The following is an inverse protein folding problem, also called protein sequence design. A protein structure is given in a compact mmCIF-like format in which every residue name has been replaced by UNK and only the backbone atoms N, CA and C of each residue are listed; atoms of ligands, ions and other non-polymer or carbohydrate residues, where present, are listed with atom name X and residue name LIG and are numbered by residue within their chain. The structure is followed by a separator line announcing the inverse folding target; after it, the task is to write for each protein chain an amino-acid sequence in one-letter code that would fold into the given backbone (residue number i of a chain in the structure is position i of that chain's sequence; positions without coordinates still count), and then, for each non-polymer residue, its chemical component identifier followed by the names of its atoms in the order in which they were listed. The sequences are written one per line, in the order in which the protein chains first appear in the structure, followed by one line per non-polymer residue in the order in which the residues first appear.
data_IF_989370630953
#
_entry.id   IF_989370630953
#
_cell.length_a   1.000
_cell.length_b   1.000
_cell.length_c   1.000
_cell.angle_alpha   90.00
_cell.angle_beta   90.00
_cell.angle_gamma   90.00
#
_symmetry.space_group_name_H-M   'P 1'
#
loop_
_entity.id
_entity.type
_entity.pdbx_description
1 polymer ?
#
# COMPACT_ATOMS: atom_id res chain seq x y z
N UNK A 1 17.13 28.88 -14.71
CA UNK A 1 16.57 28.80 -13.53
C UNK A 1 16.47 29.59 -12.37
N UNK A 2 15.59 30.30 -12.50
CA UNK A 2 14.51 31.59 -12.06
C UNK A 2 14.30 31.06 -10.17
N UNK A 3 14.94 32.34 -9.87
CA UNK A 3 15.09 32.13 -8.01
C UNK A 3 14.53 31.49 -7.12
N UNK A 4 14.34 30.44 -6.55
CA UNK A 4 13.64 30.18 -5.56
C UNK A 4 13.81 30.88 -4.26
N UNK A 5 12.68 31.89 -3.90
CA UNK A 5 12.78 32.52 -2.99
C UNK A 5 13.26 32.14 -1.54
N UNK A 6 13.94 31.96 -0.54
CA UNK A 6 14.42 31.72 0.98
C UNK A 6 16.16 31.18 0.57
N UNK A 7 16.11 30.84 2.20
CA UNK A 7 17.32 29.74 2.20
C UNK A 7 16.89 28.59 1.76
N UNK A 8 17.85 28.14 0.52
CA UNK A 8 17.42 26.78 0.22
C UNK A 8 17.84 26.24 1.02
N UNK A 9 17.19 24.87 0.35
CA UNK A 9 17.35 23.29 1.23
C UNK A 9 18.48 23.13 1.36
N UNK A 10 19.96 23.70 1.50
CA UNK A 10 21.07 23.13 1.73
C UNK A 10 21.59 22.16 2.61
N UNK A 11 20.83 21.70 3.86
CA UNK A 11 21.36 20.31 4.41
C UNK A 11 20.48 19.28 3.37
N UNK A 12 19.33 19.17 2.43
CA UNK A 12 18.85 18.52 2.36
C UNK A 12 19.65 18.09 0.77
N UNK A 13 19.99 19.34 -0.04
CA UNK A 13 20.84 19.08 -1.21
C UNK A 13 21.99 18.40 -1.10
N UNK A 14 22.76 18.94 0.08
CA UNK A 14 24.29 17.85 0.31
C UNK A 14 23.67 16.36 0.39
N UNK A 15 22.74 16.58 1.29
CA UNK A 15 22.62 15.08 1.93
C UNK A 15 22.25 14.08 0.81
N UNK A 16 21.18 14.58 -0.24
CA UNK A 16 20.93 14.14 -1.52
C UNK A 16 22.11 13.99 -2.77
N UNK A 17 23.21 14.40 -2.93
CA UNK A 17 24.37 14.43 -2.89
C UNK A 17 25.36 13.40 -2.45
N UNK A 18 25.52 13.19 -1.47
CA UNK A 18 26.24 12.18 -0.72
C UNK A 18 25.49 10.57 -0.90
N UNK A 19 23.73 10.57 -0.95
CA UNK A 19 22.95 9.68 -1.26
C UNK A 19 23.50 8.99 -2.56
N UNK A 20 23.87 9.65 -4.03
CA UNK A 20 24.01 9.65 -4.62
C UNK A 20 24.85 9.06 -5.58
N UNK A 21 26.38 9.94 -4.43
CA UNK A 21 27.69 9.22 -4.65
C UNK A 21 27.73 7.21 -3.83
N UNK A 22 26.59 7.56 -2.93
CA UNK A 22 26.92 5.96 -2.23
C UNK A 22 26.28 5.28 -3.10
N UNK A 23 24.87 5.41 -4.03
CA UNK A 23 24.00 4.49 -4.88
C UNK A 23 25.49 4.49 -6.04
N UNK A 24 26.65 5.60 -6.55
CA UNK A 24 27.34 5.14 -7.23
C UNK A 24 28.83 3.65 -6.70
N UNK A 25 28.73 4.57 -5.48
CA UNK A 25 29.88 3.70 -5.21
C UNK A 25 29.25 1.79 -5.03
N UNK A 26 28.13 1.52 -4.63
CA UNK A 26 27.36 0.34 -4.62
C UNK A 26 27.45 -0.29 -6.37
N UNK A 27 27.20 0.81 -6.61
CA UNK A 27 26.94 0.40 -8.48
C UNK A 27 25.55 -0.03 -8.42
N UNK A 28 24.93 0.04 -9.69
CA UNK A 28 23.61 -0.41 -10.48
C UNK A 28 23.43 -2.12 -10.57
N UNK A 29 24.51 -2.01 -10.74
CA UNK A 29 24.81 -4.14 -11.60
C UNK A 29 24.65 -4.85 -9.79
N UNK A 30 25.10 -4.53 -9.37
CA UNK A 30 25.01 -4.63 -7.27
C UNK A 30 23.68 -4.72 -6.67
N UNK A 31 23.45 -3.43 -6.89
CA UNK A 31 21.72 -3.28 -6.77
C UNK A 31 20.75 -4.13 -7.30
N UNK A 32 20.69 -4.30 -8.98
CA UNK A 32 20.04 -4.65 -9.35
C UNK A 32 19.68 -6.26 -9.39
N UNK A 33 21.13 -6.71 -9.23
CA UNK A 33 21.33 -8.22 -8.65
C UNK A 33 20.65 -9.15 -7.34
N UNK A 34 21.18 -7.61 -6.45
CA UNK A 34 20.01 -7.85 -4.64
C UNK A 34 18.82 -7.76 -5.10
N UNK A 35 18.30 -6.99 -5.64
CA UNK A 35 16.90 -6.84 -6.16
C UNK A 35 15.96 -7.72 -6.85
N UNK A 36 17.15 -8.45 -7.71
CA UNK A 36 16.33 -9.79 -8.37
C UNK A 36 16.33 -10.96 -7.59
N UNK A 37 17.65 -11.51 -6.32
CA UNK A 37 17.42 -12.35 -5.72
C UNK A 37 16.22 -12.18 -4.39
N UNK A 38 16.04 -10.79 -3.87
CA UNK A 38 15.34 -10.65 -3.48
C UNK A 38 13.63 -11.00 -4.21
N UNK A 39 13.29 -10.79 -4.86
CA UNK A 39 12.43 -10.93 -5.85
C UNK A 39 12.02 -12.72 -5.43
N UNK A 40 13.09 -13.18 -5.93
CA UNK A 40 12.96 -14.60 -6.19
C UNK A 40 12.90 -15.00 -4.79
N UNK A 41 13.52 -14.92 -3.95
CA UNK A 41 13.36 -15.23 -2.18
C UNK A 41 11.58 -15.12 -2.05
N UNK A 42 11.55 -13.27 -1.70
CA UNK A 42 10.23 -13.32 -1.86
C UNK A 42 8.62 -14.28 -2.37
N UNK A 43 9.00 -14.42 -3.85
CA UNK A 43 8.22 -14.96 -4.87
C UNK A 43 7.80 -16.43 -4.67
N UNK A 44 8.92 -17.10 -4.31
CA UNK A 44 8.92 -18.68 -4.07
C UNK A 44 8.46 -18.69 -2.71
N UNK A 45 8.54 -17.69 -1.23
CA UNK A 45 8.02 -18.03 0.61
C UNK A 45 6.56 -17.72 0.03
N UNK A 46 6.05 -16.70 -0.59
CA UNK A 46 4.36 -16.47 -0.72
C UNK A 46 3.81 -17.46 -1.95
N UNK A 47 4.44 -18.06 -2.61
CA UNK A 47 3.57 -19.11 -3.24
C UNK A 47 3.21 -20.66 -2.50
N UNK A 48 4.10 -20.26 -0.87
CA UNK A 48 3.50 -21.38 0.08
C UNK A 48 2.82 -21.14 0.97
N UNK A 49 2.00 -19.85 0.70
CA UNK A 49 0.98 -19.43 1.80
C UNK A 49 -0.49 -19.18 0.62
N UNK A 50 -1.21 -20.03 0.44
CA UNK A 50 -2.68 -19.96 -0.42
C UNK A 50 -2.97 -18.51 0.45
N UNK A 51 -3.61 -18.18 1.61
CA UNK A 51 -4.23 -16.99 2.09
C UNK A 51 -3.82 -15.86 1.66
N UNK A 52 -2.30 -15.87 1.49
CA UNK A 52 -1.50 -14.02 0.51
C UNK A 52 -2.12 -14.35 -0.92
N UNK A 53 -2.78 -13.63 -1.25
CA UNK A 53 -3.07 -13.51 -2.79
C UNK A 53 -2.21 -12.25 -3.12
N UNK A 54 -1.30 -12.67 -4.20
CA UNK A 54 0.05 -11.41 -4.80
C UNK A 54 -0.99 -10.94 -6.26
N UNK A 55 -1.20 -9.02 -5.58
CA UNK A 55 -1.51 -8.77 -6.81
C UNK A 55 -0.70 -8.62 -8.18
N UNK A 56 -1.04 -8.67 -9.58
CA UNK A 56 0.11 -8.20 -10.71
C UNK A 56 0.90 -9.69 -11.16
N UNK A 57 1.65 -9.30 -11.95
CA UNK A 57 2.41 -10.57 -12.74
C UNK A 57 3.39 -11.36 -11.66
N UNK A 58 3.37 -12.44 -11.33
CA UNK A 58 3.43 -13.26 -10.35
C UNK A 58 4.68 -14.08 -11.07
N UNK A 59 5.03 -13.95 -12.19
CA UNK A 59 5.73 -14.64 -13.44
C UNK A 59 7.46 -14.42 -12.85
N UNK A 60 7.99 -15.56 -12.13
CA UNK A 60 9.75 -15.35 -12.27
C UNK A 60 10.58 -14.87 -13.34
N UNK A 61 10.04 -14.47 -14.66
CA UNK A 61 10.71 -14.00 -15.64
C UNK A 61 10.27 -13.07 -16.44
N UNK A 62 10.16 -12.42 -15.41
CA UNK A 62 9.48 -10.23 -15.54
C UNK A 62 10.28 -9.76 -14.38
N UNK A 63 11.40 -8.97 -14.95
CA UNK A 63 11.92 -8.08 -14.30
C UNK A 63 10.67 -6.96 -13.25
N UNK A 64 11.38 -6.72 -11.91
CA UNK A 64 10.12 -6.43 -11.09
C UNK A 64 11.16 -5.12 -9.71
N UNK A 65 10.50 -4.90 -9.52
CA UNK A 65 11.14 -4.45 -8.07
C UNK A 65 10.79 -4.62 -7.07
N UNK A 66 11.41 -5.10 -6.03
CA UNK A 66 11.20 -5.99 -4.73
C UNK A 66 9.74 -5.19 -3.67
N UNK A 67 8.89 -4.94 -4.79
CA UNK A 67 7.46 -4.07 -4.37
C UNK A 67 6.26 -5.26 -4.51
N UNK A 68 5.74 -5.36 -3.23
CA UNK A 68 4.28 -6.63 -3.31
C UNK A 68 3.13 -6.24 -2.77
N UNK A 69 2.38 -5.89 -3.44
CA UNK A 69 1.16 -5.81 -3.30
C UNK A 69 0.00 -6.59 -3.20
N UNK A 70 -0.51 -7.17 -1.80
CA UNK A 70 -1.03 -8.18 -1.42
C UNK A 70 -2.90 -7.89 -0.97
N UNK A 71 -3.59 -9.23 -1.12
CA UNK A 71 -4.72 -9.39 0.23
C UNK A 71 -4.31 -10.75 0.82
N UNK A 72 -5.13 -10.39 1.72
CA UNK A 72 -5.26 -11.70 2.73
C UNK A 72 -6.72 -12.08 2.96
N UNK A 73 -7.05 -13.47 2.43
CA UNK A 73 -8.40 -14.26 1.98
C UNK A 73 -8.05 -15.19 3.18
N UNK A 74 -9.18 -15.36 3.99
CA UNK A 74 -9.29 -16.44 5.19
C UNK A 74 -9.97 -17.28 4.26
N UNK A 75 -9.97 -18.98 5.26
CA UNK A 75 -10.30 -19.70 4.10
C UNK A 75 -11.61 -19.92 4.41
N UNK A 76 -12.59 -19.11 4.60
CA UNK A 76 -13.97 -19.32 4.09
C UNK A 76 -14.42 -18.11 3.47
N UNK A 77 -13.76 -17.78 2.31
CA UNK A 77 -13.40 -16.42 0.86
C UNK A 77 -13.87 -15.51 1.70
N UNK A 78 -13.85 -14.85 2.41
CA UNK A 78 -13.61 -13.39 3.01
C UNK A 78 -12.17 -12.80 2.99
N UNK A 79 -11.82 -11.69 3.02
CA UNK A 79 -10.85 -11.04 2.89
C UNK A 79 -10.36 -10.28 4.59
N UNK A 80 -9.29 -10.17 4.86
CA UNK A 80 -8.65 -9.27 5.98
C UNK A 80 -8.45 -7.87 5.36
N UNK A 81 -9.17 -6.85 6.02
CA UNK A 81 -9.01 -5.62 5.44
C UNK A 81 -7.52 -4.75 5.77
N UNK A 82 -7.16 -4.13 4.52
CA UNK A 82 -5.47 -3.74 4.07
C UNK A 82 -5.38 -2.81 5.74
N UNK A 83 -5.74 -1.78 6.19
CA UNK A 83 -5.95 -1.23 7.22
C UNK A 83 -5.34 -2.22 8.15
N UNK A 84 -6.26 -3.23 8.82
CA UNK A 84 -6.09 -4.09 9.87
C UNK A 84 -4.74 -4.87 9.56
N UNK A 85 -4.58 -5.51 8.50
CA UNK A 85 -2.93 -6.50 7.48
C UNK A 85 -2.24 -4.98 7.97
N UNK A 86 -2.29 -4.04 7.90
CA UNK A 86 -1.17 -3.16 8.14
C UNK A 86 -1.00 -2.95 9.71
N UNK A 87 -2.33 -2.80 10.63
CA UNK A 87 -2.35 -2.26 12.03
C UNK A 87 -1.63 -3.67 12.58
N UNK A 88 -1.75 -4.72 12.26
CA UNK A 88 -1.18 -6.12 12.80
C UNK A 88 0.17 -6.46 12.51
N UNK A 89 0.64 -5.83 10.76
CA UNK A 89 2.36 -5.80 11.11
C UNK A 89 2.92 -5.15 11.99
N UNK A 90 2.36 -3.63 12.14
CA UNK A 90 2.87 -2.83 12.54
C UNK A 90 2.89 -3.43 14.34
N UNK A 91 1.81 -3.15 15.18
CA UNK A 91 1.41 -3.69 16.08
C UNK A 91 2.46 -4.58 16.84
N UNK A 92 2.08 -5.84 15.36
CA UNK A 92 2.62 -7.15 16.67
C UNK A 92 4.39 -7.20 15.73
N UNK A 93 4.48 -7.27 14.63
CA UNK A 93 6.18 -7.44 14.38
C UNK A 93 6.91 -6.00 14.01
N UNK A 94 6.23 -4.72 14.27
CA UNK A 94 7.06 -3.30 14.30
C UNK A 94 7.21 -3.32 12.53
N UNK A 95 6.73 -4.02 12.22
CA UNK A 95 6.44 -3.86 10.07
C UNK A 95 6.32 -3.17 9.94
N UNK A 96 6.26 -1.76 9.18
CA UNK A 96 5.66 -0.85 8.70
C UNK A 96 5.50 -0.71 7.22
N UNK A 97 3.91 -1.08 6.77
CA UNK A 97 3.28 -1.48 5.74
C UNK A 97 2.67 -0.17 5.25
N UNK A 98 2.36 -0.05 4.14
CA UNK A 98 0.95 0.69 3.36
C UNK A 98 -0.24 -0.01 2.91
N UNK A 99 -1.11 0.25 3.30
CA UNK A 99 -2.68 0.22 2.99
C UNK A 99 -3.24 0.72 1.66
N UNK A 100 -4.15 0.65 1.01
CA UNK A 100 -4.88 1.26 0.28
C UNK A 100 -4.98 1.28 -1.83
N UNK A 101 -5.42 2.04 -1.99
CA UNK A 101 -5.54 1.69 -3.48
C UNK A 101 -4.57 2.71 -3.66
N UNK A 102 -3.54 2.19 -4.82
CA UNK A 102 -2.56 3.16 -5.16
C UNK A 102 -3.21 4.39 -6.16
N UNK A 103 -2.32 5.13 -6.42
CA UNK A 103 -2.38 6.36 -7.36
C UNK A 103 -2.90 5.94 -8.66
N UNK A 104 -2.85 4.66 -9.41
CA UNK A 104 -3.67 4.39 -10.56
C UNK A 104 -4.74 3.75 -10.30
N UNK A 105 -5.99 3.97 -10.06
CA UNK A 105 -7.20 3.94 -9.88
C UNK A 105 -7.93 2.79 -10.59
N UNK A 106 -7.57 2.91 -11.74
CA UNK A 106 -8.68 1.87 -12.75
C UNK A 106 -7.66 0.35 -12.94
N UNK A 107 -6.12 0.72 -12.91
CA UNK A 107 -5.28 -0.28 -12.26
C UNK A 107 -5.77 -1.34 -11.42
N UNK A 108 -6.05 -0.74 -10.37
CA UNK A 108 -6.05 -1.65 -8.89
C UNK A 108 -7.28 -1.70 -9.41
N UNK A 109 -8.60 -1.47 -9.89
CA UNK A 109 -9.97 -1.93 -9.97
C UNK A 109 -9.51 -3.18 -10.60
N UNK A 110 -8.91 -3.39 -11.83
CA UNK A 110 -8.58 -3.96 -12.69
C UNK A 110 -8.15 -5.22 -11.78
N UNK A 111 -6.93 -5.01 -11.22
CA UNK A 111 -6.24 -6.07 -10.15
C UNK A 111 -7.21 -6.88 -9.14
N UNK A 112 -8.17 -6.33 -8.83
CA UNK A 112 -9.21 -6.26 -8.00
C UNK A 112 -10.52 -6.80 -8.53
N UNK A 113 -10.37 -7.63 -9.75
CA UNK A 113 -11.56 -7.86 -10.27
C UNK A 113 -12.86 -7.29 -10.27
N UNK A 114 -12.79 -5.89 -9.98
CA UNK A 114 -13.95 -4.80 -9.89
C UNK A 114 -14.12 -4.40 -11.14
N UNK A 115 -15.96 -4.74 -11.69
CA UNK A 115 -16.33 -4.11 -12.82
C UNK A 115 -16.42 -2.71 -12.71
N UNK A 116 -16.76 -2.12 -13.79
CA UNK A 116 -17.30 -0.92 -14.08
C UNK A 116 -18.46 -0.48 -13.16
N UNK A 117 -19.31 -1.65 -13.42
CA UNK A 117 -20.79 -1.16 -12.28
C UNK A 117 -20.78 -1.48 -11.29
N UNK A 118 -19.54 -2.63 -10.60
CA UNK A 118 -19.17 -2.21 -9.26
C UNK A 118 -18.07 -1.29 -8.70
N UNK A 119 -17.61 -0.54 -9.37
CA UNK A 119 -16.72 0.64 -9.31
C UNK A 119 -18.06 1.95 -8.98
N UNK A 120 -18.82 1.70 -9.77
CA UNK A 120 -19.66 3.55 -9.58
C UNK A 120 -20.97 2.57 -8.66
N UNK A 121 -20.83 1.32 -7.94
CA UNK A 121 -21.82 1.40 -6.59
C UNK A 121 -20.81 1.97 -5.47
N UNK A 122 -19.32 1.36 -5.56
CA UNK A 122 -18.54 2.07 -4.64
C UNK A 122 -18.33 3.09 -4.85
N UNK A 123 -18.31 4.07 -5.80
CA UNK A 123 -18.12 5.73 -5.87
C UNK A 123 -19.64 6.21 -5.57
N UNK A 124 -20.56 5.53 -5.48
CA UNK A 124 -22.03 5.87 -5.18
C UNK A 124 -22.04 6.41 -3.42
N UNK A 125 -21.34 5.19 -2.43
CA UNK A 125 -21.24 4.60 -1.31
C UNK A 125 -20.30 5.47 -0.70
N UNK A 126 -19.03 5.98 -1.51
CA UNK A 126 -18.12 6.54 -0.77
C UNK A 126 -18.15 8.25 -1.40
N UNK A 127 -18.84 8.60 -1.84
CA UNK A 127 -19.22 9.74 -2.55
C UNK A 127 -19.41 10.81 -0.64
N UNK A 128 -18.57 12.12 -0.83
CA UNK A 128 -18.69 12.63 0.40
C UNK A 128 -19.85 13.41 0.20
N UNK A 129 -21.01 13.81 1.11
CA UNK A 129 -22.10 14.53 0.98
C UNK A 129 -21.90 16.38 0.03
N UNK A 130 -22.49 16.40 -1.29
CA UNK A 130 -22.43 17.47 -1.70
C UNK A 130 -22.32 18.96 -1.11
N UNK A 131 -22.55 18.59 0.20
CA UNK A 131 -22.69 19.94 1.31
C UNK A 131 -21.62 20.26 1.57
N UNK A 132 -20.39 19.44 1.87
CA UNK A 132 -19.33 19.64 2.85
C UNK A 132 -18.14 20.67 1.43
N UNK A 133 -18.62 21.86 1.88
CA UNK A 133 -17.79 22.92 1.50
C UNK A 133 -15.87 22.61 1.31
N UNK A 134 -15.40 22.24 0.26
CA UNK A 134 -14.32 21.71 -0.25
C UNK A 134 -13.34 23.33 -0.09
N UNK A 135 -14.23 24.70 0.20
CA UNK A 135 -13.43 25.69 -0.53
C UNK A 135 -12.16 26.35 1.53
N UNK A 136 -12.70 25.40 2.06
CA UNK A 136 -11.43 25.78 3.25
C UNK A 136 -11.01 24.87 4.28
N UNK A 137 -9.75 24.32 3.74
CA UNK A 137 -8.49 23.66 3.74
C UNK A 137 -8.33 22.93 5.56
N UNK A 138 -9.69 22.84 6.27
CA UNK A 138 -9.76 22.12 7.68
C UNK A 138 -11.36 21.57 8.11
N UNK A 139 -11.89 21.15 7.84
CA UNK A 139 -13.06 20.78 8.66
C UNK A 139 -13.18 18.87 9.16
N UNK A 140 -13.66 18.79 10.19
CA UNK A 140 -13.96 17.92 10.83
C UNK A 140 -15.35 17.36 9.89
N UNK A 141 -15.50 16.14 9.16
CA UNK A 141 -16.01 14.93 8.14
C UNK A 141 -16.12 15.22 6.98
N UNK A 142 -14.48 15.79 6.39
CA UNK A 142 -14.15 15.03 5.06
C UNK A 142 -13.79 13.59 4.80
N UNK A 143 -14.55 12.82 5.58
CA UNK A 143 -14.50 11.31 5.35
C UNK A 143 -15.95 10.88 5.42
N UNK A 144 -16.69 10.16 3.57
CA UNK A 144 -17.42 8.94 3.74
C UNK A 144 -17.75 8.38 5.18
N UNK A 145 -18.95 8.22 5.50
CA UNK A 145 -19.45 7.31 6.39
C UNK A 145 -18.99 5.92 6.55
N UNK A 146 -18.74 5.82 4.92
CA UNK A 146 -18.36 3.98 4.89
C UNK A 146 -17.10 4.10 4.45
N UNK A 147 -16.37 4.62 5.15
CA UNK A 147 -14.42 4.64 4.11
C UNK A 147 -14.15 3.50 4.12
N UNK A 148 -14.28 2.89 5.13
CA UNK A 148 -14.08 1.43 5.43
C UNK A 148 -14.30 0.24 4.17
N UNK A 149 -15.59 0.44 3.44
CA UNK A 149 -15.87 -0.24 2.07
C UNK A 149 -14.64 -0.19 1.46
N UNK A 150 -13.78 0.90 1.07
CA UNK A 150 -13.35 1.27 -0.40
C UNK A 150 -11.85 0.48 -0.11
N UNK A 151 -12.43 -0.41 -1.49
CA UNK A 151 -11.46 -1.07 -2.01
C UNK A 151 -9.82 -1.03 -1.79
N UNK A 152 -8.91 -2.12 -1.47
CA UNK A 152 -7.43 -1.73 -1.75
C UNK A 152 -7.03 -3.00 -1.15
N UNK A 153 -5.57 -2.94 -1.24
CA UNK A 153 -4.23 -3.82 -0.72
C UNK A 153 -3.73 -3.50 0.31
N UNK A 154 -2.89 -4.08 1.17
CA UNK A 154 -1.56 -4.32 1.52
C UNK A 154 -0.04 -3.94 0.72
N UNK A 155 0.86 -3.54 1.41
CA UNK A 155 2.13 -3.22 0.05
C UNK A 155 3.06 -3.16 1.06
N UNK A 156 4.32 -4.23 0.84
CA UNK A 156 5.64 -4.14 1.08
C UNK A 156 6.29 -3.99 0.57
N UNK A 157 7.33 -3.05 0.53
CA UNK A 157 8.72 -3.01 0.27
C UNK A 157 9.71 -3.48 0.76
N UNK A 158 10.57 -4.17 0.01
CA UNK A 158 11.89 -4.54 0.77
C UNK A 158 13.35 -3.73 -0.05
N UNK A 159 13.67 -3.46 0.74
CA UNK A 159 15.39 -2.30 0.27
C UNK A 159 16.16 -3.42 -0.03
N UNK A 160 17.11 -2.74 -1.12
CA UNK A 160 18.13 -3.92 -1.39
C UNK A 160 19.11 -3.85 -0.14
N UNK A 161 19.47 -3.07 0.48
CA UNK A 161 20.40 -3.18 1.73
C UNK A 161 19.84 -4.14 3.08
N UNK A 162 18.53 -4.85 2.77
CA UNK A 162 18.06 -5.18 3.74
C UNK A 162 18.26 -6.59 4.13
N UNK A 163 19.10 -7.13 5.36
CA UNK A 163 20.13 -8.75 5.23
C UNK A 163 18.77 -9.70 4.77
N UNK A 164 19.25 -11.08 4.90
CA UNK A 164 18.69 -11.87 4.67
C UNK A 164 18.14 -12.88 5.83
N UNK A 165 18.18 -12.27 6.83
CA UNK A 165 17.72 -12.40 7.71
C UNK A 165 16.60 -11.77 8.36
N UNK A 166 16.37 -10.59 7.49
CA UNK A 166 15.42 -9.49 8.36
C UNK A 166 14.32 -9.82 7.22
N UNK A 167 14.93 -10.23 6.30
CA UNK A 167 13.63 -10.48 4.72
C UNK A 167 13.22 -11.88 4.98
N UNK A 168 13.89 -12.58 6.24
CA UNK A 168 13.35 -14.07 6.58
C UNK A 168 11.94 -13.72 8.01
N UNK A 169 12.63 -12.99 8.10
CA UNK A 169 11.65 -12.39 9.50
C UNK A 169 10.14 -11.78 8.90
N UNK A 170 10.11 -10.90 7.74
CA UNK A 170 9.47 -10.13 7.68
C UNK A 170 8.08 -11.43 6.77
N UNK A 171 9.10 -12.33 5.86
CA UNK A 171 8.04 -13.34 5.36
C UNK A 171 7.48 -14.26 6.27
N UNK A 172 8.41 -14.52 7.25
CA UNK A 172 7.36 -15.39 8.29
C UNK A 172 6.42 -14.29 9.39
N UNK A 173 6.04 -13.26 9.27
CA UNK A 173 5.98 -12.43 9.95
C UNK A 173 3.97 -12.13 8.97
N UNK A 174 4.78 -11.90 7.74
CA UNK A 174 3.40 -12.16 6.63
C UNK A 174 3.01 -13.39 6.27
N UNK A 175 3.24 -14.47 6.66
CA UNK A 175 3.28 -15.86 6.75
C UNK A 175 1.99 -16.04 8.05
N UNK A 176 2.55 -15.57 9.32
CA UNK A 176 1.71 -15.66 10.58
C UNK A 176 0.70 -14.77 10.42
N UNK A 177 0.45 -13.40 9.84
CA UNK A 177 -0.55 -12.77 9.44
C UNK A 177 -1.80 -13.44 8.34
N UNK A 178 -1.52 -13.84 7.52
CA UNK A 178 -2.36 -14.51 6.64
C UNK A 178 -2.99 -15.73 6.82
N UNK A 179 -2.08 -16.37 7.48
CA UNK A 179 -2.66 -17.56 8.29
C UNK A 179 -3.74 -17.53 10.17
N UNK A 180 -3.02 -16.59 10.36
CA UNK A 180 -3.39 -16.31 12.23
C UNK A 180 -3.80 -14.69 12.33
N UNK A 181 -3.62 -14.24 11.24
CA UNK A 181 -3.87 -12.93 11.50
C UNK A 181 -5.26 -12.29 12.43
N UNK A 182 -6.67 -12.91 11.30
CA UNK A 182 -7.91 -12.89 11.67
C UNK A 182 -8.30 -13.47 12.96
N UNK A 183 -7.54 -14.17 13.95
CA UNK A 183 -7.78 -14.44 15.20
C UNK A 183 -8.01 -13.14 15.76
N UNK A 184 -6.98 -12.09 15.79
CA UNK A 184 -6.81 -10.94 16.69
C UNK A 184 -7.79 -9.73 16.04
N UNK A 185 -8.80 -10.28 14.97
CA UNK A 185 -10.03 -9.33 14.58
C UNK A 185 -10.64 -8.85 15.95
N UNK A 186 -11.20 -9.95 17.12
CA UNK A 186 -12.18 -9.19 17.62
C UNK A 186 -11.34 -8.50 18.79
N UNK A 187 -10.54 -8.18 18.85
CA UNK A 187 -9.24 -7.06 19.90
C UNK A 187 -9.22 -6.08 19.06
N UNK A 188 -9.40 -5.71 18.09
CA UNK A 188 -9.51 -4.30 17.02
C UNK A 188 -10.73 -3.49 16.66
N UNK A 189 -10.61 -2.26 17.03
CA UNK A 189 -11.91 -1.67 16.24
C UNK A 189 -11.19 -0.70 15.03
N UNK A 190 -12.42 -0.81 14.70
CA UNK A 190 -13.07 -0.19 13.22
C UNK A 190 -13.31 0.92 13.27
N UNK A 191 -12.52 2.49 12.84
CA UNK A 191 -13.66 3.60 12.53
C UNK A 191 -14.20 3.65 11.49
N UNK A 192 -15.27 3.29 10.84
CA UNK A 192 -16.09 3.22 9.81
C UNK A 192 -16.10 4.62 8.89
N UNK A 193 -15.41 5.50 9.26
CA UNK A 193 -14.97 7.01 8.87
C UNK A 193 -14.11 7.22 7.97
N UNK A 194 -12.80 6.24 8.84
CA UNK A 194 -11.56 6.61 8.48
C UNK A 194 -11.10 5.14 8.01
N UNK A 195 -12.05 3.96 7.90
CA UNK A 195 -10.94 2.51 7.73
C UNK A 195 -10.00 2.22 8.21
N UNK A 196 -9.66 3.41 10.07
CA UNK A 196 -8.56 2.93 10.23
C UNK A 196 -8.85 1.98 11.38
N UNK A 197 -8.04 0.84 12.18
CA UNK A 197 -8.29 0.08 12.99
C UNK A 197 -7.07 0.47 13.82
N UNK A 198 -7.46 -0.16 15.12
CA UNK A 198 -6.95 0.26 16.29
C UNK A 198 -6.91 -1.12 17.06
N UNK A 199 -5.83 -1.29 18.18
CA UNK A 199 -5.97 -2.41 19.09
C UNK A 199 -7.37 -1.83 20.07
N UNK A 200 -8.17 -2.55 20.92
CA UNK A 200 -9.30 -2.07 21.66
C UNK A 200 -8.29 -1.10 23.25
N UNK A 201 -6.97 -1.53 23.58
CA UNK A 201 -6.43 -1.61 24.24
C UNK A 201 -5.43 -0.36 24.17
N UNK A 202 -5.39 0.18 23.08
CA UNK A 202 -4.82 1.78 22.42
C UNK A 202 -5.94 2.37 22.98
N UNK A 203 -6.87 2.78 23.30
CA UNK A 203 -7.39 3.98 23.62
C UNK A 203 -6.90 5.50 23.60
N UNK A 204 -5.63 5.66 23.89
CA UNK A 204 -5.31 6.71 24.15
C UNK A 204 -3.80 6.86 23.78
N UNK A 205 -3.72 7.99 23.09
CA UNK A 205 -2.63 8.43 22.35
C UNK A 205 -1.42 9.00 23.82
N UNK A 206 -1.36 7.96 24.26
CA UNK A 206 -0.69 8.42 25.86
C UNK A 206 0.69 8.11 25.46
N UNK A 207 1.29 7.75 24.70
CA UNK A 207 2.64 8.05 24.51
C UNK A 207 2.99 9.14 23.11
N UNK A 208 1.96 9.85 22.57
CA UNK A 208 2.35 10.92 21.51
C UNK A 208 2.94 11.72 22.65
N UNK A 209 4.19 12.36 21.86
CA UNK A 209 4.74 13.65 22.43
C UNK A 209 3.88 14.78 21.26
N UNK A 210 3.81 15.95 22.43
CA UNK A 210 3.67 17.15 21.74
C UNK A 210 5.25 17.87 21.72
N UNK A 211 5.03 18.47 20.90
CA UNK A 211 6.26 20.13 21.16
C UNK A 211 6.17 21.19 22.46
N UNK A 212 4.43 21.23 22.63
CA UNK A 212 4.61 21.72 23.89
C UNK A 212 4.41 20.75 25.11
N UNK A 213 5.21 19.79 24.94
CA UNK A 213 5.78 18.71 26.28
C UNK A 213 7.20 19.25 26.78
N UNK A 214 7.53 20.11 26.10
CA UNK A 214 8.93 20.15 25.77
C UNK A 214 9.29 21.54 26.32
N UNK A 215 10.05 21.64 27.34
CA UNK A 215 10.53 22.84 28.55
C UNK A 215 11.85 23.10 28.13
N UNK A 216 12.26 24.46 28.66
CA UNK A 216 13.54 25.14 28.44
C UNK A 216 13.97 25.60 29.87
N UNK A 217 13.34 25.17 30.84
CA UNK A 217 13.15 26.10 32.50
C UNK A 217 14.47 26.33 33.03
N UNK A 218 15.31 25.32 32.77
CA UNK A 218 16.39 24.92 33.37
C UNK A 218 17.64 25.41 32.18
N UNK A 219 17.80 26.18 31.21
CA UNK A 219 18.61 25.86 30.29
C UNK A 219 18.80 24.88 29.21
N UNK A 220 18.22 23.92 29.74
CA UNK A 220 18.01 22.28 29.21
C UNK A 220 16.71 21.64 28.70
N UNK A 221 16.66 21.21 27.29
CA UNK A 221 15.40 20.56 27.19
C UNK A 221 15.16 19.20 27.68
N UNK A 222 13.80 19.55 28.16
CA UNK A 222 13.83 18.50 29.34
C UNK A 222 12.19 18.32 28.85
N UNK A 223 12.15 16.68 28.83
CA UNK A 223 10.47 16.25 28.49
C UNK A 223 10.09 15.35 29.34
N UNK A 224 8.50 16.01 29.94
CA UNK A 224 7.77 14.48 30.51
C UNK A 224 7.87 13.25 30.07
N UNK A 225 8.85 12.19 30.25
CA UNK A 225 8.63 10.72 29.66
C UNK A 225 7.70 10.52 30.75
N UNK A 226 6.14 10.14 30.79
CA UNK A 226 5.67 9.14 31.71
C UNK A 226 6.02 8.15 31.76
N UNK A 227 6.59 7.49 32.64
CA UNK A 227 6.66 6.50 32.79
C UNK A 227 5.24 5.24 32.49
N UNK A 228 5.42 4.59 31.95
CA UNK A 228 4.64 3.33 31.18
C UNK A 228 4.56 2.60 32.44
N UNK A 229 3.81 2.92 33.29
CA UNK A 229 3.53 1.28 33.97
C UNK A 229 2.87 -0.01 33.24
N UNK A 230 4.00 -1.25 33.35
CA UNK A 230 3.64 -2.41 32.53
C UNK A 230 4.15 -2.60 31.33
N UNK A 231 5.22 -1.97 31.16
CA UNK A 231 6.27 -2.55 29.53
C UNK A 231 6.45 -3.81 30.19
N UNK A 232 5.40 -5.01 28.91
CA UNK A 232 6.56 -6.09 28.99
C UNK A 232 7.73 -5.94 28.16
N UNK A 233 8.89 -6.74 28.14
CA UNK A 233 10.14 -6.07 27.86
C UNK A 233 10.09 -6.54 26.26
N UNK A 234 10.36 -5.38 25.91
CA UNK A 234 10.40 -5.47 24.12
C UNK A 234 11.36 -6.37 24.06
N UNK A 235 10.77 -7.34 22.99
CA UNK A 235 11.89 -8.35 22.16
C UNK A 235 12.87 -8.55 22.09
N UNK A 236 13.83 -9.12 22.02
CA UNK A 236 15.45 -8.81 22.24
C UNK A 236 15.96 -8.69 20.40
N UNK A 237 15.09 -9.77 20.26
CA UNK A 237 15.44 -10.47 18.86
C UNK A 237 14.52 -10.74 17.87
N UNK A 238 14.45 -11.27 16.45
CA UNK A 238 13.58 -11.03 15.72
C UNK A 238 12.98 -12.79 16.22
N UNK A 239 13.61 -14.15 16.68
CA UNK A 239 13.27 -15.12 16.84
C UNK A 239 12.31 -14.69 18.08
N UNK A 240 12.89 -13.86 18.95
CA UNK A 240 11.90 -13.71 20.10
C UNK A 240 10.68 -12.76 19.83
N UNK A 241 10.53 -12.22 19.17
CA UNK A 241 9.80 -11.06 18.44
C UNK A 241 8.22 -12.63 17.64
N UNK A 242 9.15 -13.07 16.85
CA UNK A 242 8.21 -14.16 16.40
C UNK A 242 7.70 -15.18 17.31
N UNK A 243 8.05 -15.39 18.28
CA UNK A 243 7.89 -16.25 19.29
C UNK A 243 6.38 -15.73 20.29
N UNK A 244 7.18 -14.04 20.42
CA UNK A 244 6.31 -12.96 21.32
C UNK A 244 4.40 -13.49 20.63
N UNK A 245 4.99 -13.53 18.68
CA UNK A 245 3.84 -12.94 18.17
C UNK A 245 2.85 -14.21 18.49
N UNK A 246 3.39 -15.96 18.11
CA UNK A 246 2.74 -16.69 18.27
C UNK A 246 2.07 -16.97 19.84
N UNK A 247 2.62 -16.38 20.64
CA UNK A 247 1.62 -16.68 22.18
C UNK A 247 0.23 -15.40 21.77
N UNK A 248 0.95 -14.59 21.11
CA UNK A 248 -0.69 -13.43 21.02
C UNK A 248 -1.97 -14.09 20.17
N UNK A 249 -1.53 -14.65 19.26
CA UNK A 249 -2.54 -15.57 18.01
C UNK A 249 -2.97 -17.10 19.48
N UNK A 250 -1.77 -17.35 19.80
CA UNK A 250 -2.99 -18.10 20.38
C UNK A 250 -3.48 -18.37 21.42
N UNK A 251 -3.28 -16.81 22.40
CA UNK A 251 -4.12 -16.16 23.31
C UNK A 251 -5.46 -15.72 22.81
N UNK A 252 -5.62 -15.24 21.54
CA UNK A 252 -6.27 -14.89 20.59
C UNK A 252 -7.94 -15.66 21.25
N UNK A 253 -8.23 -16.53 20.93
CA UNK A 253 -9.09 -17.57 21.05
C UNK A 253 -9.98 -17.47 22.68
N UNK A 254 -9.12 -17.45 23.68
CA UNK A 254 -9.50 -17.33 25.38
C UNK A 254 -9.98 -15.68 25.44
N UNK A 255 -9.29 -15.06 24.61
CA UNK A 255 -9.28 -13.17 24.76
C UNK A 255 -11.59 -13.02 24.00
N UNK A 256 -10.91 -13.59 22.81
CA UNK A 256 -12.78 -14.11 22.11
C UNK A 256 -13.71 -14.47 23.01
N UNK A 257 -13.28 -15.10 24.16
CA UNK A 257 -14.89 -15.59 25.04
C UNK A 257 -14.74 -14.33 25.90
N UNK A 258 -13.94 -14.27 26.57
CA UNK A 258 -14.46 -13.09 27.45
C UNK A 258 -14.60 -12.06 27.13
N UNK A 259 -14.67 -11.44 26.09
CA UNK A 259 -15.23 -10.33 25.67
C UNK A 259 -15.92 -10.25 24.61
N UNK A 260 -17.13 -10.63 24.76
CA UNK A 260 -18.47 -10.41 23.46
C UNK A 260 -18.46 -9.05 22.96
N UNK A 261 -18.65 -9.43 21.65
CA UNK A 261 -18.66 -8.42 20.73
C UNK A 261 -20.27 -8.16 20.65
N UNK A 262 -20.68 -6.53 19.98
CA UNK A 262 -21.87 -6.60 19.71
C UNK A 262 -22.01 -6.99 18.04
N UNK A 263 -23.10 -7.77 17.69
CA UNK A 263 -23.13 -7.78 16.40
C UNK A 263 -22.82 -6.31 15.01
N UNK A 264 -22.05 -6.48 14.75
CA UNK A 264 -21.41 -5.18 13.30
C UNK A 264 -22.27 -5.02 12.35
N UNK A 265 -22.66 -6.62 12.11
CA UNK A 265 -23.49 -6.20 10.72
C UNK A 265 -24.21 -5.23 10.67
N UNK A 266 -25.14 -5.10 11.85
CA UNK A 266 -26.06 -4.02 11.63
C UNK A 266 -24.88 -2.59 11.80
N UNK A 267 -24.34 -2.45 11.20
CA UNK A 267 -23.68 -1.15 11.04
C UNK A 267 -24.10 -0.91 9.33
N UNK A 268 -24.13 -1.93 8.81
CA UNK A 268 -24.85 -1.88 7.32
C UNK A 268 -25.86 -1.90 7.00
N UNK A 269 -26.65 -1.19 6.22
CA UNK A 269 -27.93 -1.55 5.23
C UNK A 269 -27.63 -2.71 4.07
N UNK A 270 -28.89 -3.11 3.58
CA UNK A 270 -28.75 -3.94 2.41
C UNK A 270 -27.81 -3.86 1.50
N UNK A 271 -27.54 -2.31 0.59
CA UNK A 271 -26.50 -2.04 -0.20
C UNK A 271 -25.07 -1.88 0.31
N UNK A 272 -24.69 -1.79 1.05
CA UNK A 272 -23.71 -1.37 2.01
C UNK A 272 -23.07 -2.83 2.53
N UNK A 273 -23.94 -3.56 3.04
CA UNK A 273 -23.45 -5.04 3.27
C UNK A 273 -22.99 -5.81 2.11
N UNK A 274 -23.96 -5.43 0.97
CA UNK A 274 -23.57 -6.52 -0.35
C UNK A 274 -22.29 -5.95 -0.64
N UNK A 275 -21.59 -4.82 -0.67
CA UNK A 275 -20.57 -4.08 -0.88
C UNK A 275 -19.04 -4.41 0.13
N UNK A 276 -19.55 -5.28 1.08
CA UNK A 276 -19.11 -5.25 2.34
C UNK A 276 -17.60 -6.64 1.65
N UNK A 277 -16.21 -6.05 1.74
CA UNK A 277 -15.30 -7.35 1.16
C UNK A 277 -14.50 -7.78 2.13
N UNK A 278 -14.79 -7.63 3.64
CA UNK A 278 -13.95 -8.06 4.47
C UNK A 278 -14.32 -8.53 5.69
N UNK A 279 -13.85 -9.51 6.54
CA UNK A 279 -14.40 -9.93 7.67
C UNK A 279 -14.40 -9.26 9.10
N UNK A 280 -16.05 -9.13 10.07
CA UNK A 280 -15.86 -8.30 10.59
C UNK A 280 -15.39 -8.37 12.15
N UNK A 281 -14.68 -8.01 12.83
CA UNK A 281 -14.58 -8.53 14.62
C UNK A 281 -15.38 -9.63 15.12
N UNK A 282 -16.95 -9.21 14.72
CA UNK A 282 -17.42 -10.15 15.48
C UNK A 282 -18.09 -11.37 14.92
N UNK A 283 -17.59 -11.40 13.57
CA UNK A 283 -17.70 -12.30 13.13
C UNK A 283 -16.11 -13.55 13.07
N UNK A 284 -15.45 -12.46 13.56
CA UNK A 284 -13.56 -13.68 13.52
C UNK A 284 -14.48 -14.19 14.71
N UNK A 285 -14.98 -13.80 16.07
CA UNK A 285 -15.44 -13.83 17.33
C UNK A 285 -16.33 -15.28 17.42
N UNK A 286 -17.34 -15.08 16.38
CA UNK A 286 -18.03 -16.33 16.07
C UNK A 286 -17.19 -17.15 15.66
N UNK A 287 -16.17 -17.40 14.38
CA UNK A 287 -15.72 -18.35 14.06
C UNK A 287 -14.48 -19.34 15.31
N UNK A 288 -13.92 -18.32 16.00
CA UNK A 288 -13.29 -18.63 17.34
C UNK A 288 -13.89 -19.29 18.99
N UNK A 289 -15.21 -19.40 18.45
CA UNK A 289 -16.05 -20.04 18.94
C UNK A 289 -16.88 -20.93 18.66
N UNK A 290 -17.13 -21.52 17.31
CA UNK A 290 -17.60 -21.99 16.36
C UNK A 290 -18.84 -21.78 16.05
N UNK A 291 -18.93 -21.02 16.12
CA UNK A 291 -20.29 -20.33 15.25
C UNK A 291 -20.32 -19.93 13.47
N UNK A 292 -19.78 -21.16 12.54
CA UNK A 292 -19.62 -20.68 11.49
C UNK A 292 -20.37 -20.63 10.80
N UNK A 293 -22.10 -20.92 11.30
CA UNK A 293 -23.07 -19.95 9.85
C UNK A 293 -22.77 -18.63 9.93
N UNK A 294 -22.67 -17.74 10.88
CA UNK A 294 -22.80 -16.38 11.07
C UNK A 294 -21.21 -15.61 10.12
N UNK A 295 -20.85 -16.37 9.31
CA UNK A 295 -19.73 -15.42 8.60
C UNK A 295 -20.03 -15.26 6.90
N UNK A 296 -19.88 -14.04 6.84
CA UNK A 296 -20.38 -13.49 5.16
C UNK A 296 -19.24 -14.63 4.66
N UNK A 297 -19.89 -15.41 3.14
CA UNK A 297 -19.33 -16.47 2.33
C UNK A 297 -18.60 -15.42 1.06
N UNK A 298 -19.51 -15.12 0.92
CA UNK A 298 -20.15 -14.44 -0.41
C UNK A 298 -19.07 -12.33 -0.54
N UNK A 299 -18.27 -12.60 -1.57
CA UNK A 299 -17.32 -11.12 -1.67
C UNK A 299 -17.79 -10.73 -3.07
N UNK A 300 -17.33 -9.19 -3.22
CA UNK A 300 -18.37 -8.46 -4.55
C UNK A 300 -17.29 -8.79 -5.27
N UNK A 301 -16.28 -8.66 -4.97
CA UNK A 301 -14.84 -9.03 -6.35
C UNK A 301 -14.53 -10.16 -5.38
N UNK A 302 -13.11 -10.53 -6.55
CA UNK A 302 -11.82 -11.88 -6.23
C UNK A 302 -10.92 -11.19 -7.17
N UNK A 303 -9.51 -11.24 -6.73
CA UNK A 303 -8.80 -10.91 -7.99
C UNK A 303 -8.71 -11.19 -8.93
N UNK A 304 -8.13 -11.32 -9.99
CA UNK A 304 -8.10 -11.57 -11.36
C UNK A 304 -6.50 -12.22 -11.13
N UNK A 305 -6.55 -13.64 -11.97
CA UNK A 305 -5.11 -13.92 -12.74
C UNK A 305 -4.98 -12.27 -13.36
N UNK A 306 -3.55 -12.34 -13.21
CA UNK A 306 -3.02 -11.17 -14.18
C UNK A 306 -3.09 -11.93 -15.62
N UNK A 307 -3.71 -11.08 -16.57
CA UNK A 307 -3.75 -11.20 -17.86
C UNK A 307 -3.20 -10.03 -18.78
N UNK A 308 -2.34 -9.30 -18.40
CA UNK A 308 -1.99 -7.75 -18.78
C UNK A 308 -3.15 -6.37 -18.45
N UNK A 309 -2.57 -5.32 -18.71
CA UNK A 309 -3.25 -4.16 -18.81
C UNK A 309 -4.53 -4.66 -19.84
N UNK A 310 -6.09 -4.25 -19.84
CA UNK A 310 -6.97 -4.27 -20.84
C UNK A 310 -6.43 -3.81 -21.63
N UNK A 311 -6.33 -4.56 -23.07
CA UNK A 311 -6.07 -4.06 -24.46
C UNK A 311 -7.77 -3.22 -24.27
N UNK A 312 -7.67 -1.22 -25.08
CA UNK A 312 -9.02 -1.24 -25.44
C UNK A 312 -9.40 -2.29 -25.83
N UNK A 313 -10.91 -2.77 -26.15
CA UNK A 313 -11.65 -3.63 -26.74
C UNK A 313 -12.38 -2.15 -27.37
N UNK A 314 -12.32 -2.25 -28.79
CA UNK A 314 -12.81 -1.52 -29.65
C UNK A 314 -13.51 -2.73 -30.04
N UNK A 315 -14.81 -2.19 -29.48
CA UNK A 315 -16.38 -2.70 -29.80
C UNK A 315 -16.88 -1.91 -31.00
N UNK A 316 -16.41 -2.61 -32.01
CA UNK A 316 -17.46 -2.57 -33.07
C UNK A 316 -17.95 -4.20 -33.19
N UNK A 317 -19.30 -4.32 -33.27
CA UNK A 317 -20.09 -4.98 -33.53
C UNK A 317 -19.82 -5.99 -34.21
N UNK A 318 -20.35 -7.49 -34.28
CA UNK A 318 -20.25 -8.22 -35.47
C UNK A 318 -21.47 -8.93 -34.90
N UNK A 319 -22.46 -8.57 -34.87
CA UNK A 319 -24.13 -9.16 -35.29
C UNK A 319 -23.99 -10.42 -36.09
N UNK A 320 -24.11 -11.67 -35.92
CA UNK A 320 -24.44 -12.87 -35.95
C UNK A 320 -25.62 -13.07 -37.20
N UNK A 321 -24.76 -13.60 -38.39
CA UNK A 321 -25.70 -14.69 -39.03
C UNK A 321 -24.95 -15.52 -39.77
N UNK A 322 -25.00 -16.34 -40.18
CA UNK A 322 -25.95 -17.15 -40.42
C UNK A 322 -26.12 -17.69 -42.22
N UNK A 323 -26.10 -18.78 -41.92
CA UNK A 323 -25.97 -20.18 -42.99
C UNK A 323 -25.53 -20.04 -44.70
N UNK A 324 -24.73 -21.15 -44.99
CA UNK A 324 -24.34 -21.40 -46.05
C UNK A 324 -25.49 -22.01 -47.44
N UNK A 325 -25.64 -20.99 -48.10
CA UNK A 325 -25.61 -21.92 -49.82
C UNK A 325 -25.75 -20.63 -50.78
N UNK A 326 -25.24 -21.03 -52.19
CA UNK A 326 -24.45 -20.39 -53.41
C UNK A 326 -25.90 -20.07 -54.46
N UNK A 327 -25.86 -18.98 -55.18
CA UNK A 327 -26.72 -18.89 -56.01
C UNK A 327 -26.55 -17.54 -57.37
N UNK A 328 -26.01 -17.88 -57.72
CA UNK A 328 -25.73 -17.19 -59.41
C UNK A 328 -25.66 -15.62 -59.77
N UNK A 329 -24.82 -15.27 -60.48
CA UNK A 329 -25.08 -14.40 -61.70
C UNK A 329 -25.50 -12.97 -61.33
N UNK A 330 -25.46 -12.10 -61.55
CA UNK A 330 -25.30 -10.93 -63.04
C UNK A 330 -24.81 -9.48 -62.52
N UNK A 331 -24.20 -8.92 -63.58
CA UNK A 331 -23.72 -7.81 -64.06
C UNK A 331 -24.00 -6.36 -63.21
N UNK A 332 -22.75 -5.35 -63.48
CA UNK A 332 -22.93 -3.97 -63.45
C UNK A 332 -23.69 -3.32 -64.32
N UNK A 333 -23.32 -2.11 -64.47
CA UNK A 333 -22.53 -0.64 -63.71
C UNK A 333 -23.74 0.26 -64.14
N UNK A 334 -22.74 1.23 -63.24
CA UNK A 334 -23.32 3.13 -64.36
C UNK A 334 -23.55 3.74 -62.94
N UNK A 335 -22.53 4.96 -62.64
CA UNK A 335 -22.10 6.33 -63.03
C UNK A 335 -22.66 7.38 -61.75
N UNK A 336 -22.12 8.27 -61.80
CA UNK A 336 -21.53 9.86 -61.48
C UNK A 336 -21.68 10.52 -60.02
N UNK A 337 -20.69 10.65 -59.60
CA UNK A 337 -20.04 11.83 -59.50
C UNK A 337 -20.50 13.14 -58.05
N UNK A 338 -20.16 13.34 -57.50
CA UNK A 338 -19.66 14.38 -56.68
C UNK A 338 -18.70 14.43 -55.62
N UNK A 339 -17.71 15.31 -55.57
CA UNK A 339 -16.66 15.71 -54.68
C UNK A 339 -17.17 17.08 -53.89
N UNK A 340 -16.37 17.41 -53.09
CA UNK A 340 -15.63 16.99 -52.01
C UNK A 340 -16.34 18.16 -50.52
N UNK A 341 -15.77 17.11 -48.93
CA UNK A 341 -14.40 18.11 -48.52
C UNK A 341 -13.70 17.42 -47.66
N UNK A 342 -12.63 17.80 -48.00
CA UNK A 342 -11.26 17.47 -46.98
C UNK A 342 -11.49 17.39 -45.65
N UNK A 343 -10.57 15.91 -45.22
CA UNK A 343 -10.43 15.98 -43.72
C UNK A 343 -8.85 16.11 -43.77
N UNK A 344 -8.58 16.71 -42.43
CA UNK A 344 -7.15 16.97 -42.70
C UNK A 344 -6.43 16.08 -41.64
N UNK A 345 -5.69 15.51 -42.37
CA UNK A 345 -4.46 13.94 -41.81
C UNK A 345 -3.70 14.70 -40.55
N UNK A 346 -3.34 13.96 -39.84
CA UNK A 346 -2.89 13.62 -38.42
C UNK A 346 -1.13 13.75 -38.73
N UNK A 347 -0.31 14.80 -38.78
CA UNK A 347 1.03 14.70 -38.64
C UNK A 347 1.68 14.08 -37.51
N UNK A 348 2.95 13.04 -38.21
CA UNK A 348 4.26 12.69 -37.68
C UNK A 348 4.97 13.62 -37.72
N UNK A 349 6.37 13.17 -36.94
CA UNK A 349 7.49 13.73 -36.27
C UNK A 349 7.99 14.17 -34.84
N UNK A 350 8.95 14.46 -34.70
CA UNK A 350 10.22 13.88 -34.81
C UNK A 350 10.85 13.41 -33.48
N UNK A 351 11.57 11.94 -33.30
CA UNK A 351 12.94 12.13 -32.60
C UNK A 351 14.34 13.57 -33.18
N UNK A 352 14.75 14.21 -32.02
CA UNK A 352 15.74 14.60 -32.35
C UNK A 352 16.51 14.52 -31.03
N UNK A 353 18.13 13.66 -31.85
CA UNK A 353 19.39 13.87 -30.95
C UNK A 353 20.03 15.04 -31.03
N UNK A 354 20.81 15.83 -30.27
CA UNK A 354 22.13 16.19 -30.31
C UNK A 354 22.41 17.34 -29.70
N UNK A 355 23.82 16.83 -28.82
CA UNK A 355 24.77 17.16 -27.87
C UNK A 355 25.48 18.38 -28.52
N UNK A 356 26.11 19.42 -27.57
CA UNK A 356 26.98 20.72 -28.20
C UNK A 356 27.26 20.82 -26.80
N UNK A 357 28.89 20.88 -26.57
CA UNK A 357 30.42 21.34 -26.08
C UNK A 357 30.06 22.42 -25.39
N UNK A 358 30.41 22.64 -23.97
CA UNK A 358 31.30 23.90 -23.47
C UNK A 358 32.10 23.39 -22.54
N UNK A 359 33.18 23.59 -22.90
CA UNK A 359 34.57 23.46 -21.51
C UNK A 359 34.98 25.10 -21.39
N UNK A 360 35.81 25.38 -20.42
CA UNK A 360 36.18 26.33 -19.67
C UNK A 360 35.36 26.77 -18.52
N UNK A 361 35.64 27.33 -17.27
CA UNK A 361 37.07 27.43 -16.25
C UNK A 361 36.50 27.47 -14.67
N UNK A 362 37.37 27.63 -13.59
CA UNK A 362 38.43 26.98 -13.63
C UNK A 362 38.79 26.46 -12.49
N UNK A 363 39.82 25.68 -12.27
CA UNK A 363 40.07 25.02 -10.65
C UNK A 363 40.77 25.58 -10.13
N UNK A 364 40.36 25.49 -8.70
CA UNK A 364 40.61 26.52 -7.06
C UNK A 364 42.08 25.16 -6.76
N UNK A 365 43.04 25.21 -6.73
CA UNK A 365 43.78 24.61 -5.57
C UNK A 365 44.13 25.03 -4.32
N UNK A 366 44.32 24.68 -3.40
CA UNK A 366 44.41 25.67 -1.82
C UNK A 366 44.43 24.60 -0.53
N UNK A 367 45.50 23.58 -0.19
CA UNK A 367 45.99 23.27 0.90
C UNK A 367 47.34 23.57 1.27
N UNK A 368 47.63 23.92 2.40
CA UNK A 368 47.91 22.61 3.68
C UNK A 368 47.82 23.45 5.24
N UNK A 369 47.57 22.42 5.68
CA UNK A 369 48.08 22.28 7.66
C UNK A 369 47.26 23.11 8.61
N UNK A 370 47.03 23.07 10.07
CA UNK A 370 46.67 21.80 10.34
C UNK A 370 46.12 21.89 11.79
N UNK A 371 46.37 20.98 12.81
CA UNK A 371 45.25 20.52 13.66
C UNK A 371 44.97 20.80 14.86
N UNK A 372 43.78 20.67 15.52
CA UNK A 372 42.71 20.94 16.63
C UNK A 372 42.03 19.60 16.86
N UNK A 373 42.78 19.08 17.92
CA UNK A 373 42.01 17.99 18.88
C UNK A 373 41.02 18.83 19.40
N UNK A 374 39.50 17.95 19.89
CA UNK A 374 38.82 18.13 20.65
C UNK A 374 37.57 16.94 20.42
N UNK A 375 37.35 16.25 21.45
CA UNK A 375 37.04 14.89 21.70
C UNK A 375 35.63 15.38 21.67
N UNK A 376 34.44 15.12 21.33
CA UNK A 376 33.02 15.37 21.65
C UNK A 376 32.63 14.39 21.32
N UNK A 377 31.88 13.35 22.05
CA UNK A 377 30.86 12.06 21.67
C UNK A 377 29.75 13.08 21.37
N UNK A 378 29.38 12.35 19.84
CA UNK A 378 27.75 12.77 19.60
C UNK A 378 26.94 11.53 19.92
N UNK A 379 25.82 11.86 20.90
CA UNK A 379 25.12 11.10 20.74
C UNK A 379 23.84 11.43 19.30
N UNK A 380 23.44 10.19 18.48
CA UNK A 380 22.78 9.96 17.58
C UNK A 380 21.48 10.62 17.92
N UNK A 381 20.80 11.89 18.11
CA UNK A 381 19.17 11.66 17.75
C UNK A 381 18.53 11.82 16.24
N UNK A 382 18.63 10.65 16.00
CA UNK A 382 17.28 10.77 14.49
C UNK A 382 16.04 11.34 15.01
N UNK A 383 15.75 12.55 14.03
CA UNK A 383 14.33 12.68 14.21
C UNK A 383 13.88 12.61 12.81
N UNK A 384 12.38 11.62 12.61
CA UNK A 384 12.19 11.52 11.54
C UNK A 384 11.35 12.52 10.57
N UNK A 385 12.22 12.63 9.77
CA UNK A 385 11.08 13.78 8.61
C UNK A 385 10.18 13.30 7.86
N UNK A 386 9.09 13.63 8.06
CA UNK A 386 7.75 12.78 7.02
C UNK A 386 7.83 13.95 6.00
N UNK A 387 8.07 13.69 4.56
CA UNK A 387 7.95 14.57 3.72
C UNK A 387 6.67 14.60 3.03
N UNK A 388 6.06 15.56 2.78
CA UNK A 388 4.74 15.74 2.77
C UNK A 388 4.42 15.27 1.05
#
# INVERSE_FOLDING_TARGET
MREEGGTGAIVESVRAGLVMQLKEAVGHPSIMAREEKICKMVLAHIRTIPELILLGNNSSSVQRLPVFSFMVRHPRGTFLHHNFVCAILNDVFGIQVRGGCACAGPYAQDLLGISEELAADYEAVLMEDSRLDRTHLRRKGEHSTYEMLRPGFARVSIPYFMSDSEIAFVLEALKMVATEGWKLLPQYILNPDTGEWRHNTNTVFRDRKWLGSIRYVDGKMQSFERRVSGQTPCPHDTGDCLHTARNIFNKARKMAQRYPLPDQRLMFDQNTAALRWFMLPSEAQDLLLGNVQNVKQEVPFDPTPYSGARGRTSSCDSASSGETTPGVQQTSPISNGSTPPKCPSATSFARHNSLSSIENLPRFVGSPTAPIQTRTRINSLQVPVSIY
#
